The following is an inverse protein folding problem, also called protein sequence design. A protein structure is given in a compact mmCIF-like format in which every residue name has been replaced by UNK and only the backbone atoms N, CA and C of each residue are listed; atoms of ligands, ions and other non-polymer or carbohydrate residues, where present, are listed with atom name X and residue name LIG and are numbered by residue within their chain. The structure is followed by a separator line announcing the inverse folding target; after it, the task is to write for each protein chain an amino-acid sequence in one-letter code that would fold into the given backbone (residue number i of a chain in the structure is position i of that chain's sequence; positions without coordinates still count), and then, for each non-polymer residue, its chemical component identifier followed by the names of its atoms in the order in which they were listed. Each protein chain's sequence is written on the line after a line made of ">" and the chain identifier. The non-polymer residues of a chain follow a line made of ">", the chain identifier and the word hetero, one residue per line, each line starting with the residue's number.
data_IF_364733679629
#
_entry.id   IF_364733679629
#
_cell.length_a   1.000
_cell.length_b   1.000
_cell.length_c   1.000
_cell.angle_alpha   90.00
_cell.angle_beta   90.00
_cell.angle_gamma   90.00
#
_symmetry.space_group_name_H-M   'P 1'
#
loop_
_entity.id
_entity.type
_entity.pdbx_description
1 polymer ?
#
# COMPACT_ATOMS: atom_id res chain seq x y z
N UNK A 1 -7.34 -25.19 32.44
CA UNK A 1 -7.48 -23.50 31.83
C UNK A 1 -7.55 -23.90 30.22
N UNK A 2 -8.55 -23.83 29.77
CA UNK A 2 -9.32 -24.01 28.30
C UNK A 2 -8.58 -22.23 27.57
N UNK A 3 -8.44 -21.94 26.54
CA UNK A 3 -8.51 -20.76 25.82
C UNK A 3 -8.88 -21.28 24.73
N UNK A 4 -10.54 -21.31 25.14
CA UNK A 4 -11.28 -21.30 23.72
C UNK A 4 -11.44 -20.24 23.18
N UNK A 5 -10.90 -20.13 21.62
CA UNK A 5 -10.75 -19.46 20.60
C UNK A 5 -12.17 -19.74 19.94
N UNK A 6 -13.05 -18.73 20.51
CA UNK A 6 -14.21 -18.65 19.54
C UNK A 6 -13.93 -17.53 18.27
N UNK A 7 -14.47 -18.10 16.93
CA UNK A 7 -14.38 -17.62 15.89
C UNK A 7 -15.42 -16.58 16.03
N UNK A 8 -15.32 -15.44 16.12
CA UNK A 8 -16.49 -13.94 16.15
C UNK A 8 -16.16 -13.40 14.66
N UNK A 9 -17.05 -14.04 13.28
CA UNK A 9 -17.17 -13.08 12.32
C UNK A 9 -17.40 -11.58 12.78
N UNK A 10 -16.13 -10.73 12.28
CA UNK A 10 -16.47 -9.13 12.61
C UNK A 10 -15.56 -8.50 13.81
N UNK A 11 -14.80 -9.17 14.74
CA UNK A 11 -13.67 -8.81 15.32
C UNK A 11 -12.72 -8.37 14.51
N UNK A 12 -12.48 -7.69 13.69
CA UNK A 12 -11.60 -6.59 13.51
C UNK A 12 -11.13 -6.09 15.18
N UNK A 13 -9.86 -7.09 15.46
CA UNK A 13 -8.97 -6.59 16.68
C UNK A 13 -8.13 -5.61 16.17
N UNK A 14 -9.09 -4.02 16.69
CA UNK A 14 -7.97 -3.14 16.07
C UNK A 14 -7.11 -2.53 17.29
N UNK A 15 -5.98 -2.86 16.95
CA UNK A 15 -5.36 -2.22 18.46
C UNK A 15 -6.31 -1.12 19.03
N UNK A 16 -6.49 -0.91 19.86
CA UNK A 16 -7.20 0.12 20.68
C UNK A 16 -5.84 0.83 21.32
N UNK A 17 -4.66 1.67 20.36
CA UNK A 17 -3.71 2.71 21.20
C UNK A 17 -4.31 3.66 21.77
N UNK A 18 -3.93 3.62 23.49
CA UNK A 18 -4.14 4.68 24.17
C UNK A 18 -3.47 5.77 23.92
N UNK A 19 -2.06 6.03 23.26
CA UNK A 19 -1.60 7.22 23.23
C UNK A 19 -1.28 7.30 21.60
N UNK A 20 -0.56 8.60 21.10
CA UNK A 20 0.36 8.78 20.05
C UNK A 20 1.44 7.63 20.18
N UNK A 21 2.73 7.59 21.35
CA UNK A 21 3.67 6.82 21.42
C UNK A 21 3.36 5.40 21.23
N UNK A 22 1.98 4.73 21.55
CA UNK A 22 2.12 3.88 21.34
C UNK A 22 1.31 3.09 19.96
N UNK A 23 1.39 3.76 19.21
CA UNK A 23 0.45 3.97 17.98
C UNK A 23 2.09 3.91 17.10
N UNK A 24 2.51 5.27 17.14
CA UNK A 24 4.10 5.02 16.85
C UNK A 24 5.11 4.01 16.78
N UNK A 25 5.00 3.47 18.57
CA UNK A 25 5.50 2.12 18.93
C UNK A 25 5.52 1.14 17.80
N UNK A 26 3.63 0.84 17.60
CA UNK A 26 3.71 -0.45 16.99
C UNK A 26 4.11 -0.18 14.96
N UNK A 27 3.81 1.39 14.95
CA UNK A 27 4.49 1.08 13.39
C UNK A 27 6.14 1.18 13.04
N UNK A 28 6.67 1.45 14.50
CA UNK A 28 8.08 1.07 14.14
C UNK A 28 8.36 -0.07 14.24
N UNK A 29 7.74 -0.79 15.39
CA UNK A 29 7.99 -2.48 15.09
C UNK A 29 7.67 -2.51 13.49
N UNK A 30 6.55 -2.68 13.28
CA UNK A 30 6.09 -3.29 11.63
C UNK A 30 7.43 -2.90 10.91
N UNK A 31 8.06 -1.60 10.65
CA UNK A 31 8.54 -1.13 9.79
C UNK A 31 10.39 -1.81 10.20
N UNK A 32 10.58 -2.68 11.39
CA UNK A 32 11.08 -3.60 11.58
C UNK A 32 11.40 -4.84 11.26
N UNK A 33 10.15 -5.29 10.39
CA UNK A 33 9.99 -6.52 10.02
C UNK A 33 10.24 -7.10 9.03
N UNK A 34 11.59 -8.13 8.52
CA UNK A 34 12.10 -8.87 7.84
C UNK A 34 11.12 -9.06 6.29
N UNK A 35 10.44 -8.03 5.90
CA UNK A 35 9.24 -7.71 4.79
C UNK A 35 9.23 -6.74 3.78
N UNK A 36 9.31 -6.83 2.55
CA UNK A 36 9.18 -5.53 1.75
C UNK A 36 8.23 -4.89 2.43
N UNK A 37 8.25 -3.58 1.99
CA UNK A 37 7.50 -2.71 2.31
C UNK A 37 5.93 -3.00 2.08
N UNK A 38 5.98 -2.66 0.68
CA UNK A 38 4.33 -2.81 -0.17
C UNK A 38 3.99 -4.63 0.37
N UNK A 39 4.70 -5.63 0.94
CA UNK A 39 4.08 -6.73 1.82
C UNK A 39 3.41 -6.45 3.12
N UNK A 40 3.87 -5.06 3.92
CA UNK A 40 3.47 -4.72 5.09
C UNK A 40 2.61 -3.78 4.94
N UNK A 41 2.39 -2.95 3.95
CA UNK A 41 1.33 -2.32 3.96
C UNK A 41 -0.17 -2.18 3.89
N UNK A 42 -0.41 -3.70 3.93
CA UNK A 42 -1.93 -4.13 4.23
C UNK A 42 -2.09 -4.22 5.80
N UNK A 43 -1.35 -4.14 6.35
CA UNK A 43 -1.25 -3.88 7.74
C UNK A 43 -0.96 -2.67 8.49
N UNK A 44 0.27 -2.25 7.77
CA UNK A 44 0.30 -0.66 8.06
C UNK A 44 -0.95 0.09 7.93
N UNK A 45 -1.08 0.24 7.09
CA UNK A 45 -2.01 1.36 6.68
C UNK A 45 -3.74 1.62 7.59
N UNK A 46 -4.22 0.53 7.58
CA UNK A 46 -5.61 0.57 8.77
C UNK A 46 -5.05 1.20 10.11
N UNK A 47 -3.84 0.77 10.70
CA UNK A 47 -3.02 1.32 11.81
C UNK A 47 -2.83 2.79 11.63
N UNK A 48 -2.60 3.54 10.06
CA UNK A 48 -2.14 4.68 10.33
C UNK A 48 -3.68 5.35 9.75
N UNK A 49 -4.92 4.75 9.49
CA UNK A 49 -6.07 5.86 9.22
C UNK A 49 -6.64 5.70 10.63
N UNK A 50 -5.97 5.00 11.57
CA UNK A 50 -6.77 4.70 13.15
C UNK A 50 -6.80 6.05 13.54
N UNK A 51 -5.34 6.79 13.44
CA UNK A 51 -4.93 7.96 14.15
C UNK A 51 -5.05 9.37 12.75
N UNK A 52 -5.25 9.35 11.29
CA UNK A 52 -5.61 9.70 10.42
C UNK A 52 -7.11 9.20 9.56
N UNK A 53 -8.14 10.14 10.20
CA UNK A 53 -9.41 9.51 9.71
C UNK A 53 -9.50 9.34 8.31
N UNK A 54 -9.76 8.36 7.31
CA UNK A 54 -9.74 8.52 6.20
C UNK A 54 -10.69 6.82 5.16
N UNK A 55 -11.00 6.88 3.81
CA UNK A 55 -11.44 6.09 3.61
C UNK A 55 -10.67 5.10 3.11
N UNK A 56 -9.62 5.10 2.72
CA UNK A 56 -8.40 4.34 2.63
C UNK A 56 -7.22 5.27 2.21
N UNK A 57 -6.07 4.46 2.42
CA UNK A 57 -4.68 4.54 2.48
C UNK A 57 -3.77 4.30 0.68
N UNK A 58 -2.82 4.87 0.52
CA UNK A 58 -1.89 4.14 -0.32
C UNK A 58 -0.74 5.02 0.21
N UNK A 59 0.42 3.89 -0.71
CA UNK A 59 1.91 3.82 -0.40
C UNK A 59 2.67 3.92 -1.81
N UNK A 60 3.24 4.73 -2.17
CA UNK A 60 4.59 4.74 -3.19
C UNK A 60 5.72 4.85 -3.39
N UNK A 61 6.59 4.37 -3.82
CA UNK A 61 8.04 4.81 -3.78
C UNK A 61 8.12 5.14 -4.99
N UNK A 62 9.52 5.64 -4.87
CA UNK A 62 10.40 6.61 -6.21
C UNK A 62 11.65 6.22 -5.71
N UNK A 63 12.09 6.48 -7.50
CA UNK A 63 13.73 6.78 -7.48
C UNK A 63 14.48 8.22 -6.53
N UNK A 64 15.72 8.14 -6.87
CA UNK A 64 16.65 9.36 -6.29
C UNK A 64 15.99 10.90 -7.07
N UNK A 65 15.45 10.44 -8.38
CA UNK A 65 14.84 11.45 -9.57
C UNK A 65 13.60 11.59 -9.44
N UNK A 66 12.75 11.09 -7.94
CA UNK A 66 11.43 11.05 -7.60
C UNK A 66 10.39 10.52 -9.20
N UNK A 67 11.03 9.63 -9.79
CA UNK A 67 10.33 8.70 -10.66
C UNK A 67 9.74 7.72 -10.26
N UNK A 68 8.28 7.14 -10.19
CA UNK A 68 7.73 6.23 -9.79
C UNK A 68 7.86 5.07 -9.96
N UNK A 69 8.49 4.02 -8.90
CA UNK A 69 9.08 2.23 -9.12
C UNK A 69 7.70 1.44 -8.27
N UNK A 70 7.27 1.97 -7.55
CA UNK A 70 5.69 1.11 -6.93
C UNK A 70 4.61 1.65 -6.54
N UNK A 71 3.30 1.33 -6.86
CA UNK A 71 2.14 1.86 -5.96
C UNK A 71 1.53 1.20 -5.52
N UNK A 72 0.75 0.89 -4.21
CA UNK A 72 -0.37 0.58 -4.38
C UNK A 72 -1.60 1.40 -3.24
N UNK A 73 -2.95 1.05 -2.94
CA UNK A 73 -4.06 1.17 -2.68
C UNK A 73 -4.67 0.55 -1.94
N UNK A 74 -4.97 0.48 -1.22
CA UNK A 74 -6.31 -0.24 -0.58
C UNK A 74 -7.65 -0.49 -1.18
N UNK A 75 -7.64 0.25 -1.94
CA UNK A 75 -8.76 0.43 -3.03
C UNK A 75 -8.74 1.51 -4.25
N UNK A 76 -8.62 0.29 -5.25
CA UNK A 76 -8.68 0.64 -6.44
C UNK A 76 -10.04 -0.15 -7.26
N UNK A 77 -10.74 0.87 -7.90
CA UNK A 77 -11.92 0.74 -8.87
C UNK A 77 -11.13 0.43 -10.08
N UNK A 78 -12.07 -0.10 -10.95
CA UNK A 78 -11.53 -0.18 -12.62
C UNK A 78 -11.37 0.54 -13.13
N UNK A 79 -12.26 1.67 -13.07
CA UNK A 79 -12.48 2.82 -13.97
C UNK A 79 -11.33 3.77 -13.64
N UNK A 80 -10.80 3.81 -12.00
CA UNK A 80 -9.63 4.22 -11.74
C UNK A 80 -8.29 3.91 -12.10
N UNK A 81 -7.85 2.44 -12.11
CA UNK A 81 -6.97 2.15 -12.13
C UNK A 81 -6.60 1.91 -13.77
N UNK A 82 -7.68 1.96 -14.86
CA UNK A 82 -7.45 1.99 -16.31
C UNK A 82 -7.11 3.51 -16.53
N UNK A 83 -7.68 4.51 -15.58
CA UNK A 83 -7.22 5.83 -16.11
C UNK A 83 -5.69 6.19 -15.99
N UNK A 84 -5.27 5.55 -14.42
CA UNK A 84 -4.12 5.45 -13.75
C UNK A 84 -3.02 5.28 -14.88
N UNK A 85 -3.40 3.64 -15.73
CA UNK A 85 -2.44 3.01 -16.55
C UNK A 85 -2.15 3.91 -17.69
N UNK A 86 -3.28 4.36 -18.13
CA UNK A 86 -3.37 5.56 -19.42
C UNK A 86 -2.75 6.49 -19.53
N UNK A 87 -2.94 7.35 -17.90
CA UNK A 87 -2.37 8.58 -17.73
C UNK A 87 -1.35 8.97 -16.76
N UNK A 88 -0.60 7.85 -16.36
CA UNK A 88 0.23 8.26 -15.43
C UNK A 88 0.63 9.76 -15.12
N UNK A 89 1.41 10.02 -16.23
CA UNK A 89 2.04 11.35 -16.46
C UNK A 89 1.16 12.70 -16.07
N UNK A 90 0.18 12.57 -16.12
CA UNK A 90 -0.89 13.74 -16.60
C UNK A 90 -1.18 13.69 -14.72
N UNK A 91 -1.15 12.45 -13.95
CA UNK A 91 -1.78 12.52 -12.66
C UNK A 91 -0.07 13.84 -11.86
N UNK A 92 0.94 13.00 -12.05
CA UNK A 92 2.36 14.00 -11.81
C UNK A 92 2.16 15.37 -12.37
N UNK A 93 2.08 15.44 -13.11
CA UNK A 93 1.57 16.66 -13.57
C UNK A 93 0.52 18.22 -12.69
N UNK A 94 -0.46 17.17 -11.94
CA UNK A 94 -1.86 17.29 -10.88
C UNK A 94 -1.04 17.57 -9.50
N UNK A 95 -0.70 16.61 -8.89
CA UNK A 95 0.29 16.25 -8.29
C UNK A 95 1.64 15.86 -8.36
N UNK A 96 2.78 16.87 -8.95
CA UNK A 96 4.08 16.83 -9.04
C UNK A 96 4.54 16.37 -7.56
N UNK A 97 5.81 15.58 -7.46
CA UNK A 97 5.92 14.61 -6.81
C UNK A 97 7.25 15.19 -6.15
N UNK A 98 8.21 16.30 -6.82
CA UNK A 98 8.90 17.14 -6.71
C UNK A 98 8.34 18.20 -5.53
N UNK A 99 7.09 18.84 -5.53
CA UNK A 99 7.05 19.49 -4.87
C UNK A 99 6.18 19.14 -3.50
N UNK A 100 5.44 17.67 -3.80
CA UNK A 100 5.13 17.48 -2.59
C UNK A 100 6.61 16.71 -1.62
N UNK A 101 7.43 16.14 -1.90
CA UNK A 101 8.71 16.15 -1.37
C UNK A 101 8.90 17.47 -0.71
N UNK A 102 8.84 18.66 -1.49
CA UNK A 102 9.74 19.78 -0.72
C UNK A 102 9.01 20.55 0.42
N UNK A 103 7.50 20.59 -0.09
CA UNK A 103 6.34 20.64 0.80
C UNK A 103 6.10 20.17 1.52
N UNK A 104 6.03 18.70 1.85
CA UNK A 104 5.66 17.73 2.64
C UNK A 104 4.12 17.69 2.74
N UNK A 105 3.93 17.56 1.28
CA UNK A 105 2.26 17.25 1.03
C UNK A 105 1.35 18.48 1.05
N UNK A 106 1.71 19.81 1.35
CA UNK A 106 1.08 20.63 1.79
C UNK A 106 0.34 21.39 0.26
N UNK A 107 0.79 21.12 -1.12
CA UNK A 107 0.52 21.68 -2.44
C UNK A 107 -0.43 20.60 -2.97
N UNK A 108 -0.64 19.03 -2.38
CA UNK A 108 -1.38 18.39 -2.29
C UNK A 108 -2.77 19.06 -1.54
N UNK A 109 -2.91 19.15 -0.60
CA UNK A 109 -3.66 19.62 0.64
C UNK A 109 -4.87 21.45 0.01
N UNK A 110 -3.64 22.41 -0.53
CA UNK A 110 -3.93 23.13 -1.26
C UNK A 110 -4.58 22.77 -2.35
N UNK A 111 -3.83 22.12 -3.27
CA UNK A 111 -5.05 21.45 -4.63
C UNK A 111 -5.97 20.92 -4.74
N UNK A 112 -6.08 20.08 -3.88
CA UNK A 112 -7.50 19.80 -3.78
C UNK A 112 -8.84 20.72 -2.85
N UNK A 113 -7.79 21.43 -2.26
CA UNK A 113 -9.24 22.77 -1.48
C UNK A 113 -9.89 23.98 -2.83
N UNK A 114 -9.21 23.51 -4.02
CA UNK A 114 -9.53 25.02 -5.06
C UNK A 114 -10.57 24.31 -5.33
N UNK A 115 -11.33 25.20 -5.67
CA UNK A 115 -13.01 25.26 -6.40
C UNK A 115 -12.66 24.45 -7.75
N UNK A 116 -11.63 24.59 -8.60
CA UNK A 116 -11.58 24.09 -9.93
C UNK A 116 -10.91 22.67 -9.58
N UNK A 117 -10.68 22.02 -9.25
CA UNK A 117 -10.15 20.91 -8.44
C UNK A 117 -11.54 19.35 -8.86
N UNK A 118 -12.44 19.84 -8.72
CA UNK A 118 -13.72 19.35 -9.06
C UNK A 118 -13.74 18.94 -10.74
N UNK A 119 -13.49 19.75 -11.41
CA UNK A 119 -13.49 20.11 -12.81
C UNK A 119 -12.51 19.32 -13.57
N UNK A 120 -11.74 19.01 -13.18
CA UNK A 120 -10.37 18.15 -13.55
C UNK A 120 -11.03 16.68 -14.38
N UNK A 121 -10.65 15.92 -15.31
CA UNK A 121 -10.78 14.80 -15.38
C UNK A 121 -10.07 13.70 -14.71
N UNK A 122 -9.17 14.07 -13.89
CA UNK A 122 -8.53 13.60 -13.45
C UNK A 122 -9.84 12.92 -11.55
N UNK A 123 -10.01 14.29 -11.43
CA UNK A 123 -11.02 14.19 -10.25
C UNK A 123 -12.34 13.05 -10.52
N UNK A 124 -12.94 13.65 -11.56
CA UNK A 124 -13.80 12.40 -11.91
C UNK A 124 -13.57 11.12 -12.62
N UNK A 125 -12.38 10.71 -12.96
CA UNK A 125 -12.10 9.25 -13.28
C UNK A 125 -11.37 8.66 -12.34
N UNK A 126 -10.64 9.14 -11.17
CA UNK A 126 -9.98 8.83 -10.18
C UNK A 126 -10.48 9.03 -8.41
N UNK A 127 -10.97 10.18 -8.11
CA UNK A 127 -11.58 10.59 -6.79
C UNK A 127 -12.74 10.11 -6.96
N UNK A 128 -14.14 10.83 -7.52
CA UNK A 128 -14.93 10.83 -7.68
C UNK A 128 -15.65 9.43 -7.73
N UNK A 129 -14.97 8.53 -8.56
CA UNK A 129 -15.43 7.22 -9.32
C UNK A 129 -15.31 6.42 -8.06
N UNK A 130 -14.16 6.69 -6.70
CA UNK A 130 -13.95 5.92 -5.82
C UNK A 130 -14.59 6.13 -4.43
N UNK A 131 -15.52 8.00 -4.57
CA UNK A 131 -16.63 8.14 -3.50
C UNK A 131 -15.15 8.99 -2.59
N UNK A 132 -14.38 9.66 -3.51
CA UNK A 132 -13.12 10.41 -2.56
C UNK A 132 -13.34 12.09 -3.16
N UNK A 133 -12.91 12.51 -2.15
CA UNK A 133 -12.52 14.24 -2.57
C UNK A 133 -11.21 15.07 -2.06
N UNK A 134 -11.08 14.86 -0.61
CA UNK A 134 -9.77 14.33 -0.08
C UNK A 134 -8.68 14.30 -0.40
N UNK A 135 -7.40 14.78 -0.17
CA UNK A 135 -6.08 13.74 -0.69
C UNK A 135 -5.10 14.59 0.79
N UNK A 136 -4.65 13.76 1.05
CA UNK A 136 -3.23 14.22 2.38
C UNK A 136 -2.24 13.17 1.96
N UNK A 137 -0.96 13.83 2.10
CA UNK A 137 0.20 13.07 1.62
C UNK A 137 1.69 13.17 2.24
N UNK A 138 2.27 12.46 2.84
CA UNK A 138 3.42 12.43 3.72
C UNK A 138 4.46 12.01 2.93
N UNK A 139 5.67 12.73 2.72
CA UNK A 139 6.98 11.76 2.21
C UNK A 139 7.99 10.96 2.91
N UNK A 140 7.61 9.77 3.16
CA UNK A 140 8.44 8.73 3.40
C UNK A 140 9.93 8.85 3.02
N UNK A 141 11.04 9.33 3.98
CA UNK A 141 12.60 8.83 3.57
C UNK A 141 12.75 7.53 4.52
N UNK A 142 13.87 6.56 3.65
CA UNK A 142 14.09 5.61 4.51
C UNK A 142 15.83 6.00 4.91
N UNK A 143 16.03 5.55 5.90
CA UNK A 143 17.34 5.83 6.68
C UNK A 143 18.25 6.45 6.28
N UNK A 144 18.61 5.65 4.84
CA UNK A 144 19.61 5.43 4.15
C UNK A 144 19.83 6.24 2.77
N UNK A 145 18.99 6.90 2.70
CA UNK A 145 18.22 8.20 1.90
C UNK A 145 18.28 8.05 0.31
N UNK A 146 18.25 6.27 0.26
CA UNK A 146 18.06 5.74 -1.41
C UNK A 146 16.98 5.82 -1.89
N UNK A 147 16.13 5.43 -1.14
CA UNK A 147 14.19 5.84 -1.46
C UNK A 147 14.04 6.20 -0.88
N UNK A 148 13.23 7.16 -1.92
CA UNK A 148 11.65 7.86 -1.31
C UNK A 148 10.78 7.64 -1.85
N UNK A 149 9.68 7.79 -1.06
CA UNK A 149 8.12 7.24 -0.91
C UNK A 149 7.38 8.46 -0.15
N UNK A 150 6.03 7.93 -0.73
CA UNK A 150 4.87 8.67 -0.36
C UNK A 150 3.72 8.39 0.44
N UNK A 151 3.27 8.30 1.52
CA UNK A 151 1.73 7.21 2.17
C UNK A 151 0.91 8.79 2.22
N UNK A 152 0.01 8.24 1.57
CA UNK A 152 -1.22 9.13 1.04
C UNK A 152 -2.76 8.49 2.07
N UNK A 153 -3.02 9.73 2.24
CA UNK A 153 -4.69 9.64 2.71
C UNK A 153 -5.33 9.80 1.80
N UNK A 154 -7.04 9.21 1.71
CA UNK A 154 -7.55 9.38 0.57
C UNK A 154 -9.38 9.76 1.35
N UNK A 155 -10.08 10.78 1.48
CA UNK A 155 -11.19 11.33 2.70
C UNK A 155 -12.55 11.73 1.41
N UNK A 156 -13.46 10.96 2.00
CA UNK A 156 -15.05 10.93 1.42
C UNK A 156 -14.93 12.92 1.42
N UNK A 157 -15.99 13.28 0.31
CA UNK A 157 -16.03 14.63 0.77
C UNK A 157 -16.82 14.81 1.76
N UNK A 158 -18.09 14.36 2.43
CA UNK A 158 -18.44 14.64 3.52
C UNK A 158 -18.12 14.98 5.22
N UNK A 159 -16.58 14.23 4.89
CA UNK A 159 -15.67 14.47 5.82
C UNK A 159 -14.70 15.48 6.05
N UNK A 160 -15.21 16.08 4.83
CA UNK A 160 -14.19 17.55 4.94
C UNK A 160 -12.81 17.51 4.86
N UNK A 161 -11.71 18.57 4.42
CA UNK A 161 -10.69 18.30 4.00
C UNK A 161 -9.58 18.35 5.37
N UNK A 162 -8.20 17.20 4.98
CA UNK A 162 -7.44 17.11 6.27
C UNK A 162 -6.65 18.21 7.15
N UNK A 163 -7.25 17.97 8.46
CA UNK A 163 -6.77 19.35 9.44
C UNK A 163 -5.08 19.33 9.43
N UNK A 164 -4.65 20.07 10.29
CA UNK A 164 -3.21 20.07 10.24
C UNK A 164 -2.76 19.54 11.16
N UNK A 165 -3.62 19.02 12.29
CA UNK A 165 -2.92 18.12 13.24
C UNK A 165 -3.34 16.47 12.44
N UNK A 166 -4.08 16.25 11.60
CA UNK A 166 -4.02 15.20 10.94
C UNK A 166 -2.94 14.28 9.70
N UNK A 167 -2.47 16.23 9.01
CA UNK A 167 -1.40 15.93 8.17
C UNK A 167 0.15 15.64 9.39
N UNK A 168 0.00 16.05 10.39
CA UNK A 168 1.10 16.32 11.30
C UNK A 168 1.16 14.65 11.92
N UNK A 169 -0.01 14.25 12.18
CA UNK A 169 -0.28 12.72 12.58
C UNK A 169 0.54 11.97 11.10
N UNK A 170 0.41 12.42 10.06
CA UNK A 170 0.58 11.36 8.73
C UNK A 170 2.04 11.65 8.97
N UNK A 171 2.43 12.64 9.12
CA UNK A 171 4.02 13.06 9.09
C UNK A 171 4.62 12.37 10.47
N UNK A 172 4.45 11.95 11.33
CA UNK A 172 4.70 11.14 12.42
C UNK A 172 4.62 9.64 11.86
N UNK A 173 3.67 9.71 11.37
CA UNK A 173 3.62 7.88 10.75
C UNK A 173 4.87 7.51 9.76
N UNK A 174 5.21 8.56 8.90
CA UNK A 174 6.16 8.02 7.73
C UNK A 174 7.39 8.17 8.87
N UNK A 175 7.68 9.49 9.24
CA UNK A 175 8.77 9.08 10.39
C UNK A 175 9.03 8.19 11.21
N UNK A 176 8.09 7.20 11.84
CA UNK A 176 7.94 6.26 12.53
C UNK A 176 8.62 4.98 11.69
N UNK A 177 8.27 5.27 9.98
CA UNK A 177 8.15 4.13 9.21
C UNK A 177 9.75 4.01 8.69
N UNK A 178 10.55 5.08 8.81
CA UNK A 178 12.15 5.14 8.49
C UNK A 178 12.67 3.93 8.80
N UNK A 179 12.17 2.73 9.17
CA UNK A 179 13.67 1.55 8.94
C UNK A 179 12.72 0.70 7.94
N UNK A 180 11.75 1.24 6.95
CA UNK A 180 10.93 0.40 5.98
C UNK A 180 12.24 -0.02 4.97
N UNK A 181 12.30 -1.57 4.46
CA UNK A 181 13.11 -1.68 3.42
C UNK A 181 14.40 -1.42 3.78
N UNK A 182 14.70 -1.37 5.34
CA UNK A 182 16.66 -1.07 5.27
C UNK A 182 16.93 -2.09 5.32
N UNK A 183 18.33 -1.56 3.97
CA UNK A 183 19.21 -2.85 4.01
C UNK A 183 19.56 -3.81 5.10
N UNK A 184 19.59 -3.48 6.09
CA UNK A 184 19.72 -4.25 7.25
C UNK A 184 19.44 -5.72 7.14
N UNK A 185 17.99 -5.74 6.31
CA UNK A 185 17.52 -6.73 6.67
C UNK A 185 17.82 -7.80 4.95
N UNK A 186 17.93 -8.44 4.64
CA UNK A 186 18.10 -9.60 3.77
C UNK A 186 16.72 -9.71 3.15
N UNK A 187 15.49 -9.75 3.49
CA UNK A 187 14.70 -9.78 2.88
C UNK A 187 13.44 -8.29 2.25
N UNK A 188 14.68 -7.09 2.76
CA UNK A 188 13.57 -5.94 2.20
C UNK A 188 14.21 -6.14 0.79
N UNK A 189 15.35 -6.76 0.27
CA UNK A 189 15.53 -7.00 -1.17
C UNK A 189 14.63 -7.66 -2.24
N UNK A 190 13.93 -8.68 -1.70
CA UNK A 190 12.88 -9.38 -1.93
C UNK A 190 12.02 -8.41 -3.13
N UNK A 191 12.29 -8.98 -4.35
CA UNK A 191 11.98 -8.23 -5.55
C UNK A 191 10.33 -7.28 -5.33
N UNK A 192 10.28 -6.96 -5.53
CA UNK A 192 8.60 -6.16 -5.76
C UNK A 192 8.40 -6.37 -7.49
N UNK A 193 7.26 -7.28 -7.43
CA UNK A 193 7.16 -7.69 -9.03
C UNK A 193 6.88 -6.30 -9.95
N UNK A 194 7.97 -5.84 -10.82
CA UNK A 194 7.41 -4.82 -11.87
C UNK A 194 5.84 -5.02 -12.05
N UNK A 195 5.48 -4.00 -11.38
CA UNK A 195 3.72 -3.35 -12.10
C UNK A 195 3.63 -3.69 -13.87
N UNK A 196 3.26 -5.22 -14.12
CA UNK A 196 3.17 -5.22 -15.99
C UNK A 196 1.67 -5.81 -15.28
N UNK A 197 0.74 -5.43 -16.06
CA UNK A 197 -0.39 -5.68 -16.20
C UNK A 197 -0.17 -7.35 -16.85
N UNK A 198 0.14 -8.06 -16.17
CA UNK A 198 -0.21 -9.32 -17.69
C UNK A 198 -1.21 -10.03 -17.70
N UNK A 199 -1.95 -9.89 -16.47
CA UNK A 199 -3.30 -10.53 -16.24
C UNK A 199 -4.50 -9.77 -16.04
N UNK A 200 -5.89 -9.46 -16.31
CA UNK A 200 -6.74 -9.87 -15.65
C UNK A 200 -7.62 -10.70 -15.17
N UNK A 201 -7.87 -10.65 -13.79
CA UNK A 201 -8.80 -11.80 -12.99
C UNK A 201 -10.36 -11.14 -12.41
N UNK A 202 -10.77 -12.42 -12.48
CA UNK A 202 -12.52 -11.63 -12.22
C UNK A 202 -12.65 -13.28 -11.02
N UNK A 203 -13.84 -12.79 -10.12
CA UNK A 203 -14.16 -13.55 -9.12
C UNK A 203 -15.39 -13.35 -8.72
N UNK A 204 -16.46 -14.07 -9.06
CA UNK A 204 -17.96 -13.70 -8.33
C UNK A 204 -18.09 -14.37 -6.85
N UNK A 205 -18.15 -13.44 -6.30
CA UNK A 205 -18.38 -13.37 -4.44
C UNK A 205 -19.94 -13.57 -4.12
N UNK A 206 -20.60 -14.41 -3.80
CA UNK A 206 -21.94 -14.00 -3.05
C UNK A 206 -22.07 -13.84 -2.20
N UNK A 207 -23.59 -13.16 -1.79
CA UNK A 207 -23.79 -12.33 -1.04
C UNK A 207 -23.49 -13.11 0.62
N UNK A 208 -23.18 -14.87 0.63
CA UNK A 208 -23.26 -15.04 1.57
C UNK A 208 -21.63 -15.81 2.02
N UNK A 209 -20.20 -14.88 0.91
CA UNK A 209 -19.31 -14.99 0.91
C UNK A 209 -18.42 -16.13 -0.01
N UNK A 210 -19.80 -17.08 -0.18
CA UNK A 210 -19.24 -18.39 -1.58
C UNK A 210 -18.93 -17.65 -2.58
N UNK A 211 -17.70 -18.18 -3.22
CA UNK A 211 -17.27 -18.02 -4.56
C UNK A 211 -17.94 -18.70 -5.76
N UNK A 212 -19.26 -18.23 -6.57
CA UNK A 212 -20.17 -19.17 -7.76
C UNK A 212 -18.96 -19.63 -9.10
N UNK A 213 -18.03 -18.36 -8.83
CA UNK A 213 -17.60 -17.84 -10.63
C UNK A 213 -15.79 -17.30 -10.00
N UNK A 214 -15.16 -17.99 -10.93
CA UNK A 214 -13.81 -17.38 -11.03
C UNK A 214 -12.96 -17.43 -12.41
N UNK A 215 -12.34 -16.82 -13.02
CA UNK A 215 -11.52 -16.92 -14.33
C UNK A 215 -10.32 -17.64 -14.21
N UNK A 216 -10.09 -18.26 -14.64
CA UNK A 216 -8.96 -18.90 -14.83
C UNK A 216 -7.70 -18.69 -14.42
N UNK A 217 -6.91 -17.33 -13.96
CA UNK A 217 -6.07 -16.63 -13.37
C UNK A 217 -6.63 -16.46 -12.11
N UNK A 218 -7.83 -15.87 -11.67
CA UNK A 218 -8.02 -16.06 -10.15
C UNK A 218 -8.10 -17.40 -9.91
N UNK A 219 -8.40 -18.80 -10.49
CA UNK A 219 -8.54 -19.81 -9.74
C UNK A 219 -6.69 -19.85 -9.68
N UNK A 220 -5.70 -19.94 -10.71
CA UNK A 220 -4.57 -19.93 -10.43
C UNK A 220 -4.15 -19.14 -9.30
N UNK A 221 -4.62 -17.52 -8.75
CA UNK A 221 -4.32 -17.04 -7.91
C UNK A 221 -4.66 -17.25 -6.43
N UNK A 222 -5.85 -17.96 -6.45
CA UNK A 222 -6.24 -18.36 -5.28
C UNK A 222 -5.43 -20.05 -4.94
N UNK A 223 -4.74 -20.71 -5.94
CA UNK A 223 -4.36 -21.73 -5.56
C UNK A 223 -3.09 -21.37 -5.12
N UNK A 224 -2.56 -20.09 -5.67
CA UNK A 224 -1.16 -20.03 -5.07
C UNK A 224 -1.27 -19.42 -3.44
N UNK A 225 -2.35 -18.92 -3.44
CA UNK A 225 -2.72 -18.58 -2.18
C UNK A 225 -3.05 -19.33 -0.76
N UNK A 226 -3.92 -20.61 -1.43
CA UNK A 226 -4.16 -21.58 -0.50
C UNK A 226 -3.38 -22.42 -0.06
N UNK A 227 -1.89 -22.28 -0.28
CA UNK A 227 -1.02 -22.92 0.96
C UNK A 227 0.23 -23.04 0.47
N UNK A 228 0.47 -21.69 1.97
CA UNK A 228 1.70 -21.12 2.23
C UNK A 228 2.95 -22.44 2.54
N UNK A 229 3.55 -22.34 1.49
CA UNK A 229 4.92 -22.81 1.44
C UNK A 229 5.93 -22.20 0.04
N UNK A 230 6.74 -20.98 0.34
CA UNK A 230 7.58 -20.66 -0.37
C UNK A 230 8.02 -22.05 -0.71
N UNK A 231 8.57 -22.26 -1.91
CA UNK A 231 9.37 -22.78 -2.88
C UNK A 231 9.44 -22.15 -4.05
N UNK A 232 10.39 -21.64 -4.54
CA UNK A 232 10.68 -21.53 -6.46
C UNK A 232 10.25 -22.63 -6.98
N UNK A 233 9.42 -22.74 -8.18
CA UNK A 233 9.81 -23.52 -9.30
C UNK A 233 11.45 -24.01 -9.83
N UNK A 234 12.01 -24.85 -8.98
CA UNK A 234 13.12 -25.64 -9.56
C UNK A 234 12.59 -27.36 -9.60
N UNK A 235 11.74 -27.61 -9.23
CA UNK A 235 11.13 -28.85 -9.66
C UNK A 235 10.58 -29.25 -10.96
N UNK A 236 10.64 -28.34 -11.69
CA UNK A 236 10.58 -29.06 -12.99
C UNK A 236 11.93 -29.97 -13.59
N UNK A 237 12.58 -29.87 -13.12
CA UNK A 237 14.01 -30.69 -13.30
C UNK A 237 13.84 -32.00 -12.27
N UNK A 238 13.86 -33.02 -13.07
CA UNK A 238 13.76 -34.76 -12.07
C UNK A 238 15.89 -35.10 -12.24
N UNK A 239 16.40 -34.01 -11.52
CA UNK A 239 17.79 -34.19 -11.41
C UNK A 239 18.55 -33.69 -9.92
N UNK A 240 19.81 -34.50 -9.83
CA UNK A 240 20.33 -33.60 -8.26
C UNK A 240 20.86 -32.42 -8.60
N UNK A 241 21.19 -31.61 -9.86
CA UNK A 241 21.62 -30.61 -10.35
C UNK A 241 20.49 -29.39 -9.66
N UNK A 242 19.33 -29.54 -9.11
CA UNK A 242 18.73 -28.66 -8.88
C UNK A 242 19.07 -28.19 -7.56
N UNK A 243 19.73 -28.69 -6.83
CA UNK A 243 20.48 -28.43 -5.46
C UNK A 243 21.37 -27.37 -5.65
N UNK A 244 21.85 -26.05 -4.40
CA UNK A 244 22.38 -24.98 -3.92
C UNK A 244 24.16 -25.94 -4.20
N UNK A 245 25.11 -24.81 -4.95
CA UNK A 245 26.51 -25.58 -4.64
C UNK A 245 27.02 -25.84 -3.19
N UNK A 246 26.40 -25.37 -2.23
CA UNK A 246 26.86 -25.69 -1.04
C UNK A 246 26.60 -27.08 0.00
N UNK A 247 25.17 -27.71 -0.83
CA UNK A 247 24.93 -28.36 -0.77
C UNK A 247 25.26 -29.71 -1.71
N UNK A 248 25.26 -29.67 -2.65
CA UNK A 248 26.00 -30.36 -3.73
C UNK A 248 27.42 -30.98 -3.74
N UNK A 249 28.13 -29.64 -3.00
CA UNK A 249 29.63 -30.48 -2.59
C UNK A 249 29.69 -30.61 -1.26
N UNK A 250 28.89 -31.26 -0.27
CA UNK A 250 29.04 -31.87 1.01
C UNK A 250 28.66 -33.11 1.40
#
# INVERSE_FOLDING_TARGET
>A
MKFCLQNIPHLEIDPAFSSEREWLDHLRMLAELPYPSLALMPSILPIVRQRVPCKFGGFGWTDAQLQPLAFMSEQTNLRAYRWWASNLEVAFRIFPLREQWEDRGEGVRERCARPDFEALDFYEEVFASQGVRWLAVAPVAIADGERRGFLSAYRQKAAGPFADEEQTSLQHAVDALAMLDSKNNPLSALPTSDMKAVAETNLLIQADGSMSARSQEGARLIYLLGGANMHSLEWARPDWLALPDTVREA
#
